data_IF_409856609139
#
_entry.id   IF_409856609139
#
_cell.length_a   1.000
_cell.length_b   1.000
_cell.length_c   1.000
_cell.angle_alpha   90.00
_cell.angle_beta   90.00
_cell.angle_gamma   90.00
#
_symmetry.space_group_name_H-M   'P 1'
#
loop_
_entity.id
_entity.type
_entity.pdbx_description
1 polymer ?
#
# COMPACT_ATOMS: atom_id res chain seq x y z
N UNK A 1 -15.35 7.46 -6.81
CA UNK A 1 -13.75 7.45 -7.89
C UNK A 1 -12.86 7.52 -6.65
N UNK A 2 -11.51 6.89 -6.74
CA UNK A 2 -10.88 6.36 -6.07
C UNK A 2 -9.51 7.76 -6.30
N UNK A 3 -9.37 8.05 -4.88
CA UNK A 3 -8.28 9.28 -5.16
C UNK A 3 -6.85 8.53 -5.18
N UNK A 4 -6.28 7.49 -4.79
CA UNK A 4 -4.94 6.56 -5.11
C UNK A 4 -5.44 5.46 -5.46
N UNK A 5 -4.26 5.14 -6.12
CA UNK A 5 -4.10 3.82 -6.72
C UNK A 5 -2.61 3.03 -6.03
N UNK A 6 -3.49 1.97 -5.00
CA UNK A 6 -2.11 1.58 -3.92
C UNK A 6 -2.08 0.17 -4.77
N UNK A 7 -0.79 0.59 -4.61
CA UNK A 7 0.10 -0.46 -5.49
C UNK A 7 0.94 -1.55 -4.16
N UNK A 8 1.32 -2.76 -4.34
CA UNK A 8 2.62 -3.36 -3.83
C UNK A 8 3.94 -3.21 -4.78
N UNK A 9 5.20 -3.63 -4.44
CA UNK A 9 6.15 -3.59 -4.68
C UNK A 9 6.84 -3.58 -6.38
N UNK A 10 6.27 -4.78 -6.37
CA UNK A 10 5.94 -5.60 -7.79
C UNK A 10 5.85 -4.78 -9.08
N UNK A 11 4.88 -3.87 -8.97
CA UNK A 11 4.53 -2.90 -9.70
C UNK A 11 5.00 -1.76 -9.60
N UNK A 12 5.86 -1.31 -8.31
CA UNK A 12 7.19 -0.22 -8.63
C UNK A 12 7.74 0.62 -9.77
N UNK A 13 7.90 0.05 -11.00
CA UNK A 13 8.32 0.09 -11.71
C UNK A 13 7.93 1.31 -12.42
N UNK A 14 9.03 2.21 -13.29
CA UNK A 14 8.80 3.34 -13.04
C UNK A 14 7.85 3.33 -15.11
N UNK A 15 8.09 2.75 -15.16
CA UNK A 15 6.83 2.34 -16.49
C UNK A 15 5.69 2.34 -16.35
N UNK A 16 4.92 1.20 -15.41
CA UNK A 16 4.11 1.49 -14.56
C UNK A 16 3.39 2.62 -14.16
N UNK A 17 4.37 3.24 -13.28
CA UNK A 17 3.98 4.65 -12.73
C UNK A 17 3.85 5.94 -14.15
N UNK A 18 4.42 5.80 -15.02
CA UNK A 18 4.64 6.82 -15.90
C UNK A 18 3.21 6.32 -16.51
N UNK A 19 2.96 5.33 -17.07
CA UNK A 19 1.24 4.93 -17.39
C UNK A 19 0.18 5.22 -16.57
N UNK A 20 0.46 4.98 -15.27
CA UNK A 20 -1.09 5.36 -14.72
C UNK A 20 -0.69 7.23 -14.49
N UNK A 21 0.25 7.71 -14.25
CA UNK A 21 -0.08 9.61 -14.79
C UNK A 21 -0.58 9.49 -15.43
N UNK A 22 0.11 9.05 -17.06
CA UNK A 22 -1.04 9.42 -18.49
C UNK A 22 -1.75 9.54 -18.71
N UNK A 23 -2.64 8.42 -17.42
CA UNK A 23 -4.33 7.82 -17.28
C UNK A 23 -4.71 8.87 -16.20
N UNK A 24 -3.95 9.95 -15.67
CA UNK A 24 -4.55 10.34 -14.65
C UNK A 24 -4.99 9.85 -13.47
N UNK A 25 -4.46 8.91 -13.10
CA UNK A 25 -3.96 8.23 -11.98
C UNK A 25 -3.01 8.67 -10.55
N UNK A 26 -3.29 9.28 -10.14
CA UNK A 26 -2.25 8.80 -8.77
C UNK A 26 -1.80 7.64 -7.88
N UNK A 27 -0.84 7.09 -7.84
CA UNK A 27 0.19 6.53 -7.43
C UNK A 27 0.70 6.49 -5.87
N UNK A 28 0.31 5.57 -5.20
CA UNK A 28 1.00 5.66 -3.83
C UNK A 28 1.57 4.07 -3.88
N UNK A 29 2.74 3.65 -3.66
CA UNK A 29 3.88 2.07 -3.55
C UNK A 29 4.69 2.49 -2.76
N UNK A 30 4.51 0.89 -1.96
CA UNK A 30 6.42 0.58 -1.80
C UNK A 30 7.01 0.38 -3.07
N UNK A 31 8.34 0.53 -2.58
CA UNK A 31 9.22 0.12 -3.72
C UNK A 31 10.23 -0.39 -3.31
N UNK A 32 10.93 -1.47 -4.34
CA UNK A 32 12.10 -2.95 -4.06
C UNK A 32 13.17 -1.80 -3.66
N UNK A 33 13.89 -1.81 -2.43
CA UNK A 33 15.05 -1.46 -2.38
C UNK A 33 16.13 -2.21 -3.19
N UNK A 34 16.42 -1.96 -4.45
CA UNK A 34 17.23 -2.32 -5.33
C UNK A 34 18.17 -2.05 -5.79
N UNK A 35 19.35 -2.07 -6.78
CA UNK A 35 20.43 -1.01 -7.43
C UNK A 35 19.78 0.08 -8.59
N UNK A 36 18.51 0.27 -8.18
CA UNK A 36 17.90 1.12 -9.76
C UNK A 36 18.38 2.52 -9.09
N UNK A 37 18.85 3.24 -10.27
CA UNK A 37 19.38 4.72 -9.48
C UNK A 37 18.34 6.06 -9.84
N UNK A 38 17.80 6.53 -9.15
CA UNK A 38 17.58 7.46 -8.97
C UNK A 38 17.89 9.19 -9.15
N UNK A 39 17.70 10.06 -9.64
CA UNK A 39 18.09 11.36 -9.05
C UNK A 39 17.91 12.33 -8.36
N UNK A 40 18.47 12.59 -7.52
CA UNK A 40 18.72 13.18 -5.99
C UNK A 40 19.44 14.50 -5.72
N UNK A 41 19.14 15.53 -5.92
CA UNK A 41 20.06 16.68 -5.89
C UNK A 41 21.16 16.73 -7.15
N UNK A 42 20.63 16.22 -8.31
CA UNK A 42 21.52 16.37 -9.86
C UNK A 42 22.90 15.09 -9.41
N UNK A 43 22.53 14.48 -8.34
CA UNK A 43 23.60 13.05 -8.23
C UNK A 43 22.93 11.74 -8.79
N UNK A 44 23.32 10.72 -8.93
CA UNK A 44 22.65 9.51 -9.35
C UNK A 44 22.87 8.73 -8.56
N UNK A 45 21.84 8.08 -7.72
CA UNK A 45 22.16 7.38 -6.17
C UNK A 45 20.96 6.07 -6.38
N UNK A 46 20.91 5.27 -5.69
CA UNK A 46 20.37 3.80 -5.07
C UNK A 46 19.38 4.71 -4.26
N UNK A 47 18.31 3.76 -3.75
CA UNK A 47 17.66 4.22 -2.34
C UNK A 47 17.85 4.60 -1.29
N UNK A 48 18.80 3.16 -1.25
CA UNK A 48 19.75 2.96 -0.11
C UNK A 48 20.85 4.52 0.34
N UNK A 49 21.39 4.80 -0.73
CA UNK A 49 22.52 5.83 -0.97
C UNK A 49 21.72 7.01 -0.43
N UNK A 50 20.58 7.16 -1.44
CA UNK A 50 19.29 8.70 -0.60
C UNK A 50 19.40 8.58 0.37
N UNK A 51 18.78 7.31 1.18
CA UNK A 51 18.48 7.29 2.50
C UNK A 51 19.32 7.67 3.67
N UNK A 52 20.92 6.95 3.11
CA UNK A 52 22.31 7.31 4.27
C UNK A 52 22.73 9.29 4.01
N UNK A 53 22.70 9.55 2.61
CA UNK A 53 22.46 10.75 3.05
C UNK A 53 21.60 11.82 3.25
N UNK A 54 20.28 11.56 3.01
CA UNK A 54 19.47 12.11 4.28
C UNK A 54 19.19 12.18 5.48
N UNK A 55 19.56 10.70 6.18
CA UNK A 55 20.41 10.74 6.85
C UNK A 55 20.86 11.45 7.99
N UNK A 56 22.11 12.10 7.38
CA UNK A 56 23.00 12.97 7.56
C UNK A 56 22.37 14.61 7.48
N UNK A 57 21.65 14.87 6.37
CA UNK A 57 21.60 16.25 6.35
C UNK A 57 20.02 16.69 6.38
N UNK A 58 19.14 15.59 7.09
CA UNK A 58 17.53 15.91 7.52
C UNK A 58 17.32 15.52 8.96
N UNK A 59 16.45 16.22 9.55
CA UNK A 59 16.03 15.55 10.98
C UNK A 59 15.16 14.56 10.28
N UNK A 60 15.36 13.55 11.63
CA UNK A 60 14.75 12.16 11.54
C UNK A 60 13.28 12.55 12.22
N UNK A 61 12.02 12.08 11.93
CA UNK A 61 10.90 12.00 12.63
C UNK A 61 10.35 10.96 12.92
N UNK A 62 9.87 10.81 14.03
CA UNK A 62 9.26 9.68 14.53
C UNK A 62 7.94 9.08 14.36
N UNK A 63 7.44 8.56 13.96
CA UNK A 63 6.31 7.80 13.86
C UNK A 63 6.21 6.46 15.01
N UNK A 64 4.65 6.35 15.03
CA UNK A 64 4.02 5.02 15.90
C UNK A 64 2.92 4.46 15.11
N UNK A 65 3.33 2.95 14.52
CA UNK A 65 1.96 2.45 14.38
C UNK A 65 1.21 1.10 15.49
N UNK A 66 -0.15 1.50 15.78
CA UNK A 66 -0.24 0.88 17.02
C UNK A 66 0.08 1.00 18.10
N UNK A 67 -0.11 0.37 19.24
CA UNK A 67 1.14 0.60 20.77
C UNK A 67 2.51 0.18 20.57
N UNK A 68 2.83 -0.61 19.86
CA UNK A 68 4.14 -1.10 20.02
C UNK A 68 5.00 -0.86 19.09
N UNK A 69 4.47 -0.65 17.82
CA UNK A 69 6.06 -0.49 16.87
C UNK A 69 5.89 1.04 16.40
N UNK A 70 7.34 1.26 17.04
CA UNK A 70 7.81 2.75 17.00
C UNK A 70 8.96 2.62 15.39
N UNK A 71 8.73 3.46 14.39
CA UNK A 71 9.51 3.59 13.50
C UNK A 71 10.11 5.16 13.18
N UNK A 72 11.41 4.97 12.80
CA UNK A 72 12.08 6.63 12.15
C UNK A 72 11.40 6.20 10.37
N UNK A 73 11.33 8.21 9.85
CA UNK A 73 11.01 8.27 8.94
C UNK A 73 11.31 9.73 8.60
N UNK A 74 11.68 9.31 7.47
CA UNK A 74 12.71 10.78 6.34
C UNK A 74 12.18 10.71 4.94
N UNK A 75 12.05 12.18 4.43
CA UNK A 75 11.42 12.28 2.89
C UNK A 75 12.15 13.38 2.42
N UNK A 76 12.00 12.59 0.90
CA UNK A 76 12.32 13.70 -0.07
C UNK A 76 12.29 13.68 -1.46
N UNK A 77 11.85 14.29 -2.46
CA UNK A 77 11.60 14.06 -3.66
C UNK A 77 13.14 13.97 -4.77
N UNK A 78 13.04 13.05 -5.50
CA UNK A 78 13.91 12.31 -6.85
C UNK A 78 13.09 12.74 -7.65
N UNK A 79 13.66 12.57 -9.08
CA UNK A 79 13.20 12.63 -10.13
C UNK A 79 13.54 11.20 -11.07
N UNK A 80 12.98 10.32 -11.86
CA UNK A 80 13.44 9.62 -13.04
C UNK A 80 12.85 9.80 -13.93
N UNK A 81 13.74 9.64 -15.24
CA UNK A 81 13.11 10.19 -16.63
C UNK A 81 11.87 9.45 -17.14
N UNK A 82 11.15 8.35 -16.59
CA UNK A 82 9.76 7.68 -17.09
C UNK A 82 9.06 8.47 -16.07
N UNK A 83 9.41 7.78 -14.83
CA UNK A 83 8.14 8.39 -13.95
C UNK A 83 7.90 10.02 -13.47
N UNK A 84 8.96 10.51 -14.00
CA UNK A 84 8.79 12.32 -13.27
C UNK A 84 9.63 12.63 -12.14
N UNK A 85 8.93 13.10 -11.43
CA UNK A 85 9.06 13.68 -9.99
C UNK A 85 8.37 12.45 -8.86
N UNK A 86 9.12 12.48 -8.07
CA UNK A 86 8.16 11.29 -6.56
C UNK A 86 8.42 12.07 -5.68
N UNK A 87 7.64 12.19 -4.96
CA UNK A 87 7.97 11.91 -3.36
C UNK A 87 8.10 10.84 -2.36
N UNK A 88 9.26 10.51 -1.81
CA UNK A 88 9.89 9.01 -1.13
C UNK A 88 10.03 8.99 0.52
N UNK A 89 9.20 8.51 1.33
CA UNK A 89 9.22 8.62 2.30
C UNK A 89 10.09 7.44 2.80
N UNK A 90 11.01 7.13 3.55
CA UNK A 90 11.63 6.09 3.66
C UNK A 90 11.11 6.02 5.43
N UNK A 91 10.80 4.86 5.75
CA UNK A 91 10.27 4.28 6.74
C UNK A 91 11.25 3.40 7.41
N UNK A 92 12.42 3.53 8.20
CA UNK A 92 13.16 2.90 8.90
C UNK A 92 12.65 2.25 10.48
N UNK A 93 12.67 0.75 10.47
CA UNK A 93 12.49 -0.41 11.56
C UNK A 93 13.75 -0.76 11.72
N UNK A 94 13.82 -1.32 13.22
CA UNK A 94 14.82 -2.10 13.74
C UNK A 94 15.47 -3.07 12.73
N UNK A 95 14.76 -3.92 11.48
CA UNK A 95 15.18 -4.88 10.40
C UNK A 95 15.31 -3.63 9.73
N UNK A 96 14.46 -3.45 9.01
CA UNK A 96 14.04 -3.25 7.75
C UNK A 96 13.95 -1.65 7.34
N UNK A 97 14.58 -1.17 5.84
CA UNK A 97 14.40 0.09 5.20
C UNK A 97 12.90 -0.25 3.95
N UNK A 98 11.88 0.76 4.73
CA UNK A 98 11.01 0.52 3.44
C UNK A 98 10.31 2.00 2.69
N UNK A 99 10.93 2.33 1.57
CA UNK A 99 10.67 2.84 0.96
C UNK A 99 9.00 3.46 0.10
N UNK A 100 8.63 4.13 0.49
CA UNK A 100 7.52 4.57 0.06
C UNK A 100 7.36 5.56 -1.24
N UNK A 101 6.65 5.80 -2.07
CA UNK A 101 6.76 6.36 -3.06
C UNK A 101 5.43 7.14 -3.37
N UNK A 102 4.95 8.65 -3.82
CA UNK A 102 3.67 9.24 -3.96
C UNK A 102 4.20 9.91 -5.33
N UNK A 103 3.56 9.66 -6.17
CA UNK A 103 3.39 10.70 -7.31
C UNK A 103 2.39 11.97 -6.97
N UNK A 104 1.96 12.01 -5.62
CA UNK A 104 1.23 13.31 -5.64
C UNK A 104 2.66 13.82 -4.44
N UNK A 105 2.67 15.43 -4.80
CA UNK A 105 3.97 15.72 -4.34
C UNK A 105 3.29 16.71 -3.21
N UNK A 106 1.87 16.95 -3.22
CA UNK A 106 1.26 17.96 -2.15
C UNK A 106 1.28 16.95 -0.55
N UNK A 107 1.18 16.26 -0.89
CA UNK A 107 0.78 15.23 0.30
C UNK A 107 2.00 15.04 1.28
N UNK A 108 1.24 15.07 2.72
CA UNK A 108 2.21 15.28 3.81
C UNK A 108 2.82 13.58 3.88
N UNK A 109 3.84 13.72 4.79
CA UNK A 109 4.56 12.58 5.11
C UNK A 109 3.70 11.29 5.29
N UNK A 110 2.83 11.94 6.80
CA UNK A 110 2.22 11.21 7.32
C UNK A 110 0.67 10.46 6.49
N UNK A 111 0.66 11.54 5.98
CA UNK A 111 -0.37 11.05 4.81
C UNK A 111 -0.54 10.21 3.92
N UNK A 112 1.05 10.12 3.14
CA UNK A 112 1.34 8.97 2.49
C UNK A 112 1.46 7.81 3.02
N UNK A 113 1.59 7.57 4.62
CA UNK A 113 2.12 6.62 5.19
C UNK A 113 0.96 5.68 5.53
N UNK A 114 -0.04 7.06 5.61
CA UNK A 114 -1.37 6.41 6.53
C UNK A 114 -2.18 5.87 5.08
N UNK A 115 -2.79 6.56 3.83
CA UNK A 115 -2.87 5.92 2.52
C UNK A 115 -2.52 5.11 2.48
N UNK A 116 -1.17 4.35 2.40
CA UNK A 116 -0.60 3.95 2.11
C UNK A 116 -1.30 2.16 3.01
N UNK A 117 -0.61 2.32 4.07
CA UNK A 117 -1.53 1.43 5.38
C UNK A 117 -2.69 0.32 4.56
N UNK A 118 -3.48 1.18 3.92
CA UNK A 118 -5.00 0.64 3.69
C UNK A 118 -4.84 -0.40 2.95
N UNK A 119 -3.72 -0.69 1.99
CA UNK A 119 -3.34 -1.93 1.15
C UNK A 119 -3.26 -3.08 1.74
N UNK A 120 -3.19 -3.36 3.30
CA UNK A 120 -3.34 -4.16 3.54
C UNK A 120 -4.14 -4.57 3.75
N UNK A 121 -5.51 -4.15 3.99
CA UNK A 121 -6.68 -4.01 3.98
C UNK A 121 -7.46 -5.46 3.09
N UNK A 122 -6.53 -5.61 1.91
CA UNK A 122 -6.93 -6.33 0.58
C UNK A 122 -6.64 -7.85 1.24
N UNK A 123 -5.33 -7.46 1.92
CA UNK A 123 -5.01 -8.71 2.38
C UNK A 123 -5.90 -9.37 3.87
N UNK A 124 -6.66 -8.25 4.47
CA UNK A 124 -7.28 -8.51 5.35
C UNK A 124 -8.45 -9.03 5.16
N UNK A 125 -9.11 -8.48 4.16
CA UNK A 125 -10.03 -8.79 3.48
C UNK A 125 -10.06 -10.33 2.44
N UNK A 126 -9.10 -10.80 2.34
CA UNK A 126 -8.79 -12.25 1.53
C UNK A 126 -9.00 -13.26 2.84
N UNK A 127 -8.48 -12.98 3.67
CA UNK A 127 -8.55 -13.43 4.87
C UNK A 127 -9.78 -13.72 5.60
N UNK A 128 -10.23 -12.77 5.62
CA UNK A 128 -11.97 -12.93 6.04
C UNK A 128 -12.73 -13.75 5.15
N UNK A 129 -12.65 -13.37 3.92
CA UNK A 129 -13.28 -13.98 3.01
C UNK A 129 -13.32 -15.88 2.93
N UNK A 130 -11.61 -16.27 3.30
CA UNK A 130 -11.22 -17.91 3.18
C UNK A 130 -12.10 -17.95 4.83
N UNK A 131 -12.03 -17.69 5.59
CA UNK A 131 -12.32 -17.51 7.21
C UNK A 131 -13.53 -18.22 7.45
N UNK A 132 -14.36 -16.88 6.53
CA UNK A 132 -15.64 -16.51 7.01
C UNK A 132 -16.86 -16.92 5.47
N UNK A 133 -16.38 -16.69 4.43
CA UNK A 133 -17.08 -17.20 3.51
C UNK A 133 -17.18 -18.24 2.22
N UNK A 134 -15.79 -19.00 2.77
CA UNK A 134 -15.91 -20.38 2.16
C UNK A 134 -14.67 -19.83 0.81
N UNK A 135 -14.32 -18.88 0.30
CA UNK A 135 -13.23 -18.83 -0.58
C UNK A 135 -12.45 -19.40 -0.43
N UNK A 136 -12.02 -20.17 -1.33
CA UNK A 136 -10.54 -21.00 -1.85
C UNK A 136 -11.50 -22.49 -0.68
N UNK A 137 -12.47 -22.70 -0.92
CA UNK A 137 -13.19 -24.03 -0.15
C UNK A 137 -13.67 -24.66 -1.22
N UNK A 138 -13.28 -24.22 -2.69
CA UNK A 138 -14.30 -24.80 -4.11
C UNK A 138 -13.47 -26.12 -4.15
N UNK A 139 -14.42 -26.77 -4.13
CA UNK A 139 -14.33 -28.86 -4.41
C UNK A 139 -15.10 -28.69 -5.98
N UNK A 140 -15.18 -28.17 -6.62
CA UNK A 140 -16.07 -27.90 -8.11
C UNK A 140 -15.15 -27.93 -9.22
N UNK A 141 -15.22 -29.08 -9.76
CA UNK A 141 -14.57 -29.30 -10.99
C UNK A 141 -14.86 -28.36 -12.60
N UNK A 142 -16.15 -27.92 -12.04
CA UNK A 142 -16.62 -26.95 -13.36
C UNK A 142 -16.77 -25.72 -13.01
N UNK A 143 -15.77 -24.83 -14.31
CA UNK A 143 -15.14 -23.55 -13.94
C UNK A 143 -16.58 -22.69 -13.81
N UNK A 144 -17.46 -22.86 -14.22
CA UNK A 144 -19.03 -21.91 -14.40
C UNK A 144 -19.39 -21.90 -12.43
N UNK A 145 -19.67 -23.07 -12.17
CA UNK A 145 -19.76 -23.54 -10.81
C UNK A 145 -18.63 -22.84 -9.66
N UNK A 146 -17.50 -22.75 -10.43
CA UNK A 146 -16.02 -21.81 -9.36
C UNK A 146 -16.65 -20.78 -9.52
N UNK A 147 -16.33 -20.06 -10.42
CA UNK A 147 -16.77 -18.68 -10.48
C UNK A 147 -18.27 -18.31 -10.14
N UNK A 148 -19.35 -18.69 -10.00
CA UNK A 148 -20.45 -18.62 -9.15
C UNK A 148 -19.86 -18.24 -7.66
N UNK A 149 -19.68 -19.50 -7.29
CA UNK A 149 -19.11 -19.82 -6.03
C UNK A 149 -18.27 -18.32 -5.04
N UNK A 150 -17.19 -18.37 -6.13
CA UNK A 150 -15.90 -16.98 -5.79
C UNK A 150 -16.87 -15.93 -5.92
N UNK A 151 -17.81 -15.30 -6.60
CA UNK A 151 -18.94 -14.69 -7.05
C UNK A 151 -19.10 -14.59 -5.90
N UNK A 152 -20.28 -15.42 -5.25
CA UNK A 152 -21.33 -15.12 -4.64
C UNK A 152 -20.74 -15.14 -2.78
N UNK A 153 -19.51 -15.38 -2.93
CA UNK A 153 -18.47 -15.32 -1.79
C UNK A 153 -18.20 -13.74 -1.39
N UNK A 154 -17.76 -13.04 -2.48
CA UNK A 154 -17.43 -11.53 -2.61
C UNK A 154 -18.88 -11.25 -2.52
N UNK A 155 -19.64 -11.45 -3.43
CA UNK A 155 -20.74 -10.72 -2.81
C UNK A 155 -21.64 -10.72 -1.44
N UNK A 156 -21.67 -11.94 -0.96
CA UNK A 156 -22.03 -11.87 0.70
C UNK A 156 -20.96 -11.16 1.56
N UNK A 157 -20.15 -11.00 1.50
CA UNK A 157 -18.70 -10.31 1.95
C UNK A 157 -19.09 -8.77 2.06
N UNK A 158 -19.73 -8.32 0.85
CA UNK A 158 -20.23 -7.01 0.70
C UNK A 158 -21.25 -6.36 1.06
N UNK A 159 -21.73 -7.11 0.89
CA UNK A 159 -23.06 -6.89 1.94
C UNK A 159 -23.24 -6.93 3.65
N UNK A 160 -22.24 -7.91 3.97
CA UNK A 160 -22.15 -8.10 5.42
C UNK A 160 -21.17 -7.02 5.88
N UNK A 161 -19.81 -6.55 5.00
CA UNK A 161 -19.30 -5.45 5.19
C UNK A 161 -20.10 -4.05 5.44
N UNK A 162 -21.54 -4.02 4.36
CA UNK A 162 -22.15 -2.77 4.52
C UNK A 162 -23.24 -2.89 5.37
N UNK A 163 -23.42 -3.53 5.42
CA UNK A 163 -24.16 -3.84 7.03
C UNK A 163 -23.91 -3.09 8.20
N UNK A 164 -22.63 -4.13 8.58
CA UNK A 164 -21.55 -3.63 9.31
C UNK A 164 -21.55 -1.78 9.64
N UNK A 165 -20.95 -1.53 8.50
CA UNK A 165 -21.10 -0.36 8.10
C UNK A 165 -21.65 0.86 8.72
N UNK A 166 -22.79 0.23 8.56
CA UNK A 166 -24.04 1.19 8.76
C UNK A 166 -24.56 1.13 10.30
N UNK A 167 -24.08 -0.46 10.32
CA UNK A 167 -24.63 -0.98 12.38
C UNK A 167 -24.24 0.66 13.29
N UNK A 168 -24.71 0.90 14.32
CA UNK A 168 -24.15 1.95 15.59
C UNK A 168 -23.68 1.12 15.95
N UNK A 169 -23.19 -0.12 16.55
CA UNK A 169 -21.76 -0.82 16.88
C UNK A 169 -21.13 -1.69 15.73
N UNK A 170 -20.24 -1.19 15.27
CA UNK A 170 -19.76 -1.46 14.05
C UNK A 170 -18.41 -2.66 14.69
N UNK A 171 -18.82 -3.90 14.19
CA UNK A 171 -17.59 -4.84 14.53
C UNK A 171 -16.81 -5.11 13.61
N UNK A 172 -15.70 -5.81 14.21
CA UNK A 172 -14.35 -6.66 13.17
C UNK A 172 -16.03 -7.87 12.43
N UNK A 173 -15.63 -8.00 11.05
CA UNK A 173 -15.75 -9.38 10.10
C UNK A 173 -16.25 -10.70 11.18
N UNK A 174 -14.73 -10.98 11.55
CA UNK A 174 -14.58 -12.25 12.13
C UNK A 174 -15.32 -11.85 13.59
N UNK A 175 -15.44 -10.86 14.14
CA UNK A 175 -16.79 -10.39 15.61
C UNK A 175 -17.88 -10.87 15.59
N UNK A 176 -18.38 -10.65 13.76
CA UNK A 176 -20.03 -11.18 13.20
C UNK A 176 -19.87 -12.77 13.83
N UNK A 177 -19.35 -13.64 13.29
CA UNK A 177 -19.16 -14.54 13.45
C UNK A 177 -19.10 -15.49 15.09
N UNK A 178 -18.46 -14.55 15.75
CA UNK A 178 -18.37 -14.87 17.41
C UNK A 178 -19.94 -14.59 17.80
N UNK A 179 -20.49 -15.64 18.39
CA UNK A 179 -21.22 -15.70 19.20
C UNK A 179 -20.96 -16.63 20.59
#
# INVERSE_FOLDING_TARGET
YADYLLVDSWYSKPVFIETMNELGLQVISRMVNNDRIWNFTGEKKTLNGIYNKLKKLKTIKMGQYGKKIKFEYVSTIVAHKKAGKLKIVFIKTKENLIPIVSTNLELNDEEIIDIYKRRWDIEQGYKELREHFGFGKEENRIYEALVARVTLSFFTYNIVSYINRISNEPKTIGGLFKD
#
